data_IF_844763055165
#
_entry.id   IF_844763055165
#
_cell.length_a   1.000
_cell.length_b   1.000
_cell.length_c   1.000
_cell.angle_alpha   90.00
_cell.angle_beta   90.00
_cell.angle_gamma   90.00
#
_symmetry.space_group_name_H-M   'P 1'
#
loop_
_entity.id
_entity.type
_entity.pdbx_description
1 polymer ?
#
# COMPACT_ATOMS: atom_id res chain seq x y z
N UNK A 1 -7.59 -2.20 17.68
CA UNK A 1 -8.01 -3.26 16.10
C UNK A 1 -8.10 -2.60 14.47
N UNK A 2 -7.22 -3.17 14.14
CA UNK A 2 -6.58 -2.73 12.33
C UNK A 2 -8.14 -2.20 11.77
N UNK A 3 -9.57 -2.75 11.93
CA UNK A 3 -10.10 -2.61 11.10
C UNK A 3 -10.98 -1.14 11.52
N UNK A 4 -11.03 -0.75 12.85
CA UNK A 4 -11.26 0.58 13.57
C UNK A 4 -10.83 1.58 12.63
N UNK A 5 -9.72 1.59 11.89
CA UNK A 5 -8.72 2.77 11.23
C UNK A 5 -8.84 2.15 9.80
N UNK A 6 -8.74 1.49 9.54
CA UNK A 6 -8.78 0.74 7.70
C UNK A 6 -10.22 0.50 7.21
N UNK A 7 -10.98 -0.15 7.92
CA UNK A 7 -12.21 -0.20 7.63
C UNK A 7 -13.16 0.53 6.71
N UNK A 8 -13.35 0.27 5.40
CA UNK A 8 -14.45 2.09 5.00
C UNK A 8 -16.17 1.14 5.51
N UNK A 9 -16.33 0.54 5.88
CA UNK A 9 -17.91 0.37 6.54
C UNK A 9 -17.87 0.06 7.98
N UNK A 10 -16.79 0.35 8.88
CA UNK A 10 -17.47 0.60 10.37
C UNK A 10 -17.29 1.94 11.06
N UNK A 11 -18.09 2.09 11.82
CA UNK A 11 -18.48 3.80 12.02
C UNK A 11 -17.56 3.94 13.25
N UNK A 12 -16.49 4.42 12.70
CA UNK A 12 -15.31 4.66 13.95
C UNK A 12 -15.01 6.43 13.87
N UNK A 13 -15.05 7.07 14.85
CA UNK A 13 -14.32 8.48 14.93
C UNK A 13 -12.70 8.56 14.02
N UNK A 14 -12.01 7.55 14.64
CA UNK A 14 -10.69 7.28 13.46
C UNK A 14 -10.89 7.32 12.01
N UNK A 15 -11.50 6.92 11.28
CA UNK A 15 -12.53 6.96 9.82
C UNK A 15 -13.26 7.71 9.78
N UNK A 16 -14.00 7.79 10.25
CA UNK A 16 -14.17 9.47 9.71
C UNK A 16 -13.75 10.50 9.91
N UNK A 17 -12.58 10.99 10.65
CA UNK A 17 -11.80 11.50 10.68
C UNK A 17 -10.36 12.01 9.72
N UNK A 18 -10.39 10.33 9.39
CA UNK A 18 -8.93 9.82 8.55
C UNK A 18 -9.74 8.88 7.72
N UNK A 19 -10.17 9.03 6.44
CA UNK A 19 -10.64 8.49 5.88
C UNK A 19 -9.15 7.74 4.99
N UNK A 20 -8.82 6.26 4.29
CA UNK A 20 -8.12 6.29 3.93
C UNK A 20 -8.51 6.05 2.08
N UNK A 21 -7.48 6.63 1.16
CA UNK A 21 -7.18 6.46 -0.05
C UNK A 21 -6.15 5.97 -0.47
N UNK A 22 -6.12 5.38 -1.91
CA UNK A 22 -5.17 5.55 -2.72
C UNK A 22 -4.71 6.47 -3.46
N UNK A 23 -3.09 6.35 -3.50
CA UNK A 23 -2.77 7.83 -4.00
C UNK A 23 -3.16 7.52 -5.79
N UNK A 24 -3.89 8.73 -6.14
CA UNK A 24 -4.46 8.32 -7.43
C UNK A 24 -3.13 8.40 -8.56
N UNK A 25 -2.39 8.54 -8.61
CA UNK A 25 -0.99 8.26 -9.87
C UNK A 25 -0.81 6.45 -9.63
N UNK A 26 -1.14 6.26 -8.60
CA UNK A 26 -0.90 4.51 -8.68
C UNK A 26 -2.21 3.86 -8.38
N UNK A 27 -3.65 4.77 -8.72
CA UNK A 27 -4.29 4.15 -9.12
C UNK A 27 -4.18 3.96 -10.46
N UNK A 28 -4.09 4.63 -10.73
CA UNK A 28 -3.38 4.89 -12.37
C UNK A 28 -2.88 4.17 -13.29
N UNK A 29 -1.95 3.34 -12.56
CA UNK A 29 -1.36 2.22 -13.05
C UNK A 29 -1.62 0.84 -13.18
N UNK A 30 -3.14 1.17 -12.82
CA UNK A 30 -3.91 -0.02 -13.04
C UNK A 30 -4.53 -0.06 -14.58
N UNK A 31 -4.50 -1.63 -15.19
CA UNK A 31 -5.07 -1.15 -16.28
C UNK A 31 -6.34 -1.29 -16.07
N UNK A 32 -7.80 -1.37 -17.07
CA UNK A 32 -9.02 -0.68 -17.15
C UNK A 32 -9.19 -2.41 -16.98
N UNK A 33 -9.09 -3.30 -17.12
CA UNK A 33 -9.01 -4.71 -16.45
C UNK A 33 -8.84 -5.60 -15.07
N UNK A 34 -7.99 -4.56 -14.63
CA UNK A 34 -7.45 -4.93 -13.59
C UNK A 34 -8.56 -5.00 -12.25
N UNK A 35 -8.97 -6.16 -12.05
CA UNK A 35 -9.88 -6.21 -11.00
C UNK A 35 -9.85 -5.55 -9.15
N UNK A 36 -8.37 -5.37 -9.10
CA UNK A 36 -8.60 -4.79 -7.91
C UNK A 36 -8.59 -3.11 -8.12
N UNK A 37 -9.06 -2.70 -9.13
CA UNK A 37 -9.52 -1.41 -9.48
C UNK A 37 -10.87 -0.82 -8.62
N UNK A 38 -11.46 -2.10 -8.24
CA UNK A 38 -12.79 -2.70 -7.46
C UNK A 38 -12.39 -2.10 -6.42
N UNK A 39 -11.22 -2.18 -5.25
CA UNK A 39 -11.42 -1.78 -3.58
C UNK A 39 -10.90 -0.36 -3.74
N UNK A 40 -10.99 0.23 -4.96
CA UNK A 40 -10.93 2.06 -4.79
C UNK A 40 -12.00 2.63 -5.70
N UNK A 41 -12.52 3.95 -5.37
CA UNK A 41 -13.68 4.20 -6.12
C UNK A 41 -13.26 5.67 -6.32
N UNK A 42 -12.40 6.05 -7.69
CA UNK A 42 -11.88 7.41 -8.24
C UNK A 42 -12.91 8.54 -8.18
N UNK A 43 -14.13 8.15 -8.22
CA UNK A 43 -15.59 9.64 -8.20
C UNK A 43 -15.97 9.35 -6.94
N UNK A 44 -15.70 9.01 -5.78
CA UNK A 44 -16.09 8.73 -4.20
C UNK A 44 -17.62 8.37 -4.40
N UNK A 45 -18.27 8.05 -5.03
CA UNK A 45 -19.51 7.75 -5.25
C UNK A 45 -19.93 5.59 -4.62
N UNK A 46 -20.44 6.30 -3.78
CA UNK A 46 -21.17 4.21 -3.07
C UNK A 46 -22.65 4.55 -2.95
N UNK A 47 -22.87 4.92 -4.60
CA UNK A 47 -24.18 4.69 -4.88
C UNK A 47 -24.37 2.78 -4.94
N UNK A 48 -23.87 2.23 -5.02
CA UNK A 48 -23.99 0.46 -5.19
C UNK A 48 -23.73 0.03 -3.67
N UNK A 49 -23.62 0.94 -2.91
CA UNK A 49 -23.28 0.18 -1.55
C UNK A 49 -24.55 0.80 -0.18
N UNK A 50 -24.88 -0.16 0.59
CA UNK A 50 -25.43 0.16 1.74
C UNK A 50 -24.62 0.85 2.72
N UNK A 51 -24.75 1.56 1.94
CA UNK A 51 -24.06 2.81 3.25
C UNK A 51 -24.77 3.29 4.64
N UNK A 52 -24.30 3.07 6.49
CA UNK A 52 -25.02 3.67 7.08
C UNK A 52 -24.80 5.03 7.14
N UNK A 53 -25.72 5.78 8.12
CA UNK A 53 -26.10 7.22 8.28
C UNK A 53 -24.12 7.79 8.86
N UNK A 54 -23.41 6.66 9.17
CA UNK A 54 -22.58 7.02 10.20
C UNK A 54 -21.02 6.51 9.47
N UNK A 55 -21.21 6.00 8.10
CA UNK A 55 -19.81 5.90 7.33
C UNK A 55 -19.13 7.55 7.10
N UNK A 56 -17.75 7.12 6.83
CA UNK A 56 -17.23 8.32 6.56
C UNK A 56 -17.51 8.66 5.08
N UNK A 57 -17.77 10.55 5.12
CA UNK A 57 -17.77 10.88 3.99
C UNK A 57 -17.27 10.24 2.77
N UNK A 58 -17.81 10.02 1.58
CA UNK A 58 -17.05 9.84 0.41
C UNK A 58 -16.13 10.82 0.08
N UNK A 59 -15.11 10.31 -0.37
CA UNK A 59 -13.97 11.20 -1.20
C UNK A 59 -13.44 9.60 -1.86
N UNK A 60 -12.69 10.66 -3.22
CA UNK A 60 -12.62 10.12 -4.45
C UNK A 60 -10.99 8.72 -4.03
N UNK A 61 -11.37 7.92 -4.68
CA UNK A 61 -10.53 7.06 -4.38
C UNK A 61 -10.39 6.06 -2.97
N UNK A 62 -11.57 6.73 -2.33
CA UNK A 62 -11.76 5.92 -1.40
C UNK A 62 -11.46 4.35 -0.97
N UNK A 63 -10.76 4.01 -0.02
CA UNK A 63 -10.13 2.38 0.14
C UNK A 63 -11.75 1.79 0.68
N UNK A 64 -11.86 0.28 -0.39
CA UNK A 64 -12.65 -0.91 -0.11
C UNK A 64 -12.11 -1.88 0.22
N UNK A 65 -10.93 -1.97 0.17
CA UNK A 65 -9.86 -3.57 0.26
C UNK A 65 -9.79 -3.55 1.53
N UNK A 66 -10.20 -3.12 3.23
CA UNK A 66 -10.25 -3.60 4.26
C UNK A 66 -11.77 -3.45 4.57
N UNK A 67 -12.47 -4.40 4.90
CA UNK A 67 -13.89 -4.48 5.03
C UNK A 67 -13.95 -5.05 6.60
N UNK A 68 -15.10 -4.23 7.31
CA UNK A 68 -15.26 -5.33 8.72
C UNK A 68 -15.87 -6.57 8.31
N UNK A 69 -16.22 -7.28 9.24
CA UNK A 69 -17.41 -8.09 9.51
C UNK A 69 -18.79 -7.93 9.39
N UNK A 70 -18.88 -6.86 10.37
CA UNK A 70 -20.05 -5.76 10.58
C UNK A 70 -19.57 -4.39 10.86
N UNK A 71 -20.67 -3.65 10.31
CA UNK A 71 -20.91 -2.71 10.61
C UNK A 71 -20.88 -1.98 12.07
N UNK A 72 -21.04 -2.66 13.30
CA UNK A 72 -21.21 -2.26 14.45
C UNK A 72 -19.81 -3.17 15.08
N UNK A 73 -18.92 -3.09 14.37
CA UNK A 73 -17.71 -3.91 15.27
C UNK A 73 -16.45 -4.00 13.89
N UNK A 74 -15.15 -3.23 14.99
CA UNK A 74 -14.47 -3.75 14.11
C UNK A 74 -13.31 -5.21 13.92
N UNK A 75 -14.15 -6.24 14.24
CA UNK A 75 -13.84 -7.16 13.90
C UNK A 75 -13.81 -7.87 12.55
N UNK A 76 -12.31 -8.82 12.16
CA UNK A 76 -12.05 -9.03 11.03
C UNK A 76 -10.27 -9.50 11.07
N UNK A 77 -10.37 -10.75 10.14
CA UNK A 77 -9.22 -11.42 10.14
C UNK A 77 -8.18 -10.33 9.45
N UNK A 78 -6.95 -10.26 10.33
CA UNK A 78 -5.97 -9.74 9.77
C UNK A 78 -5.08 -10.54 8.92
N UNK A 79 -4.63 -10.26 8.01
CA UNK A 79 -3.58 -11.36 7.21
C UNK A 79 -2.24 -11.09 7.71
N UNK A 80 -1.52 -12.00 8.39
CA UNK A 80 -0.30 -11.58 8.67
C UNK A 80 0.85 -12.08 7.56
N UNK A 81 0.42 -13.28 6.78
CA UNK A 81 1.20 -13.59 5.56
C UNK A 81 0.40 -13.85 4.82
N UNK A 82 0.66 -13.05 3.37
CA UNK A 82 -0.33 -13.35 2.02
C UNK A 82 0.69 -14.04 0.74
N UNK A 83 -0.37 -14.84 0.38
CA UNK A 83 0.14 -15.93 -0.79
C UNK A 83 0.92 -14.59 -1.53
N UNK A 84 -0.29 -13.94 -2.41
CA UNK A 84 0.09 -12.90 -2.92
C UNK A 84 1.67 -12.20 -2.77
N UNK A 85 2.04 -11.96 -1.45
CA UNK A 85 3.08 -11.44 -1.38
C UNK A 85 4.79 -12.51 -1.74
N UNK A 86 4.62 -13.72 -1.37
CA UNK A 86 5.63 -14.99 -1.35
C UNK A 86 5.25 -14.57 -2.37
N UNK A 87 4.31 -14.63 -3.99
CA UNK A 87 4.57 -14.47 -5.06
C UNK A 87 4.98 -13.57 -6.07
N UNK A 88 4.91 -12.31 -5.60
CA UNK A 88 5.52 -10.79 -5.50
C UNK A 88 6.70 -11.01 -5.38
N UNK A 89 7.15 -11.71 -3.97
CA UNK A 89 8.50 -11.66 -3.30
C UNK A 89 9.55 -12.42 -4.56
N UNK A 90 9.17 -13.85 -4.53
CA UNK A 90 9.46 -14.67 -5.78
C UNK A 90 9.76 -13.97 -6.75
N UNK A 91 9.07 -13.80 -7.40
CA UNK A 91 9.20 -13.15 -8.77
C UNK A 91 10.48 -11.92 -8.87
N UNK A 92 9.79 -10.82 -7.86
CA UNK A 92 11.21 -10.23 -7.98
C UNK A 92 12.46 -10.55 -8.01
N UNK A 93 12.97 -11.81 -6.68
CA UNK A 93 13.65 -12.37 -6.66
C UNK A 93 14.32 -12.92 -7.68
N UNK A 94 14.12 -13.65 -8.55
CA UNK A 94 14.22 -14.47 -9.75
C UNK A 94 14.50 -13.34 -10.67
N UNK A 95 13.73 -12.29 -10.89
CA UNK A 95 13.83 -10.93 -11.70
C UNK A 95 15.49 -10.82 -11.69
N UNK A 96 15.52 -10.08 -10.10
CA UNK A 96 16.89 -9.83 -10.14
C UNK A 96 18.22 -10.28 -9.90
N UNK A 97 17.96 -11.82 -9.91
CA UNK A 97 18.60 -12.93 -9.56
C UNK A 97 19.01 -13.26 -11.09
N UNK A 98 18.69 -12.22 -12.30
CA UNK A 98 19.03 -12.93 -13.88
C UNK A 98 18.06 -13.61 -14.41
N UNK A 99 17.25 -14.93 -13.71
CA UNK A 99 16.07 -15.60 -14.13
C UNK A 99 14.83 -15.03 -14.36
N UNK A 100 15.25 -14.51 -15.80
CA UNK A 100 13.65 -13.78 -16.28
C UNK A 100 12.56 -14.58 -16.33
N UNK A 101 12.95 -15.82 -17.23
CA UNK A 101 12.03 -17.12 -17.26
C UNK A 101 11.26 -17.74 -16.16
N UNK A 102 11.94 -17.55 -15.10
CA UNK A 102 11.35 -18.04 -13.74
C UNK A 102 10.32 -17.08 -13.00
N UNK A 103 11.01 -15.49 -13.03
CA UNK A 103 10.13 -14.67 -12.59
C UNK A 103 9.26 -14.36 -13.70
N UNK A 104 8.92 -14.42 -14.58
CA UNK A 104 7.80 -14.27 -15.79
C UNK A 104 6.69 -15.49 -15.61
N UNK A 105 7.32 -16.80 -15.35
CA UNK A 105 6.23 -17.62 -15.28
C UNK A 105 5.54 -17.28 -13.64
N UNK A 106 5.66 -17.10 -12.84
CA UNK A 106 5.62 -16.58 -11.21
C UNK A 106 4.28 -15.90 -11.07
N UNK A 107 5.19 -14.60 -12.03
CA UNK A 107 4.53 -13.80 -12.31
C UNK A 107 3.33 -13.34 -12.75
N UNK A 108 3.27 -13.64 -14.06
CA UNK A 108 2.16 -14.13 -14.84
C UNK A 108 1.01 -14.69 -14.41
N UNK A 109 1.68 -15.95 -13.52
CA UNK A 109 0.54 -16.91 -12.81
C UNK A 109 -0.09 -16.07 -11.63
N UNK A 110 0.33 -15.54 -11.34
CA UNK A 110 -0.44 -13.94 -10.44
C UNK A 110 -0.79 -13.03 -10.75
N UNK A 111 -0.53 -12.21 -11.85
CA UNK A 111 -1.16 -11.36 -12.55
C UNK A 111 -2.17 -11.55 -13.32
N UNK A 112 -2.46 -12.85 -14.04
CA UNK A 112 -3.68 -12.89 -14.46
C UNK A 112 -5.12 -13.57 -13.36
N UNK A 113 -4.73 -13.22 -12.36
CA UNK A 113 -5.61 -13.28 -11.13
C UNK A 113 -6.28 -12.28 -10.94
N UNK A 114 -5.62 -10.94 -11.23
CA UNK A 114 -5.73 -9.56 -10.91
C UNK A 114 -6.11 -8.99 -12.25
N UNK A 115 -5.09 -9.21 -12.99
CA UNK A 115 -5.96 -8.36 -14.70
C UNK A 115 -5.95 -9.67 -15.77
N UNK A 116 -7.18 -9.86 -16.19
CA UNK A 116 -7.02 -11.05 -16.97
C UNK A 116 -6.88 -10.67 -18.45
N UNK A 117 -6.50 -9.83 -18.66
CA UNK A 117 -6.42 -9.16 -19.82
C UNK A 117 -4.80 -8.94 -20.02
N UNK A 118 -3.89 -9.26 -18.36
CA UNK A 118 -2.20 -9.25 -18.46
C UNK A 118 -1.91 -9.87 -19.64
N UNK A 119 -0.90 -9.04 -20.92
CA UNK A 119 -0.45 -9.74 -21.46
C UNK A 119 1.01 -9.57 -21.87
N UNK A 120 1.67 -8.92 -20.75
CA UNK A 120 3.49 -8.78 -20.26
C UNK A 120 3.93 -7.60 -21.38
N UNK A 121 5.04 -7.69 -21.62
CA UNK A 121 5.52 -6.86 -22.53
C UNK A 121 6.66 -5.46 -22.06
N UNK A 122 6.25 -4.66 -20.60
CA UNK A 122 6.84 -3.92 -20.05
C UNK A 122 8.22 -4.49 -19.34
N UNK A 123 8.90 -3.51 -19.06
CA UNK A 123 9.89 -3.97 -18.22
C UNK A 123 8.93 -4.86 -17.03
N UNK A 124 9.83 -5.84 -17.02
CA UNK A 124 9.54 -7.21 -15.77
C UNK A 124 9.86 -6.96 -14.49
N UNK A 125 10.46 -6.11 -13.69
CA UNK A 125 10.78 -5.68 -12.24
C UNK A 125 9.69 -4.50 -12.00
N UNK A 126 9.96 -3.77 -13.29
CA UNK A 126 8.89 -2.19 -13.00
C UNK A 126 7.13 -2.87 -12.83
N UNK A 127 6.80 -3.75 -13.66
CA UNK A 127 5.54 -4.66 -13.70
C UNK A 127 5.25 -5.21 -12.44
N UNK A 128 6.26 -6.14 -11.40
CA UNK A 128 6.20 -6.77 -10.43
C UNK A 128 6.31 -5.61 -9.40
N UNK A 129 6.98 -4.58 -9.35
CA UNK A 129 7.27 -3.70 -8.04
C UNK A 129 5.97 -3.01 -8.11
N UNK A 130 5.33 -2.63 -9.33
CA UNK A 130 4.11 -1.55 -9.41
C UNK A 130 3.21 -2.84 -9.05
N UNK A 131 2.67 -4.13 -9.45
CA UNK A 131 1.86 -5.34 -8.84
C UNK A 131 1.98 -4.79 -7.33
N UNK A 132 3.55 -4.87 -6.55
CA UNK A 132 3.10 -5.08 -5.09
C UNK A 132 2.99 -4.13 -4.29
N UNK A 133 2.81 -2.92 -5.03
CA UNK A 133 2.72 -1.57 -4.56
C UNK A 133 1.07 -1.37 -4.41
N UNK A 134 0.62 -1.92 -5.23
CA UNK A 134 -0.88 -2.11 -5.78
C UNK A 134 -1.56 -3.25 -4.67
N UNK A 135 -1.16 -4.29 -4.64
CA UNK A 135 -1.92 -5.86 -4.03
C UNK A 135 -1.41 -5.50 -2.88
N UNK A 136 0.03 -5.16 -2.09
CA UNK A 136 -0.26 -4.71 -0.91
C UNK A 136 -0.46 -3.53 0.10
N UNK A 137 -1.08 -2.72 -0.86
CA UNK A 137 -1.07 -1.47 -0.40
C UNK A 137 -1.75 -1.34 0.92
N UNK A 138 -1.51 -0.31 1.69
CA UNK A 138 -1.92 -0.02 3.67
C UNK A 138 -1.24 -1.26 4.36
N UNK A 139 -0.57 -2.04 3.61
CA UNK A 139 -0.06 -3.65 4.66
C UNK A 139 0.95 -3.37 5.03
N UNK A 140 1.75 -2.17 5.33
CA UNK A 140 2.98 -1.33 6.10
C UNK A 140 3.96 -1.69 5.29
N UNK A 141 3.90 -2.67 4.29
CA UNK A 141 5.13 -2.97 2.64
C UNK A 141 5.93 -1.85 2.38
N UNK A 142 5.29 -0.87 2.04
CA UNK A 142 5.71 0.09 0.74
C UNK A 142 7.07 1.10 1.47
N UNK A 143 6.80 1.12 2.99
CA UNK A 143 8.31 1.37 3.36
C UNK A 143 9.27 1.03 3.16
N UNK A 144 9.14 -0.45 3.43
CA UNK A 144 10.52 -0.87 3.48
C UNK A 144 11.13 -1.29 1.84
N UNK A 145 10.57 -1.42 1.18
CA UNK A 145 10.36 -1.45 -0.35
C UNK A 145 11.29 -0.02 -0.68
N UNK A 146 10.64 1.28 -0.65
CA UNK A 146 11.56 2.00 -1.14
C UNK A 146 13.04 2.65 -0.32
N UNK A 147 12.50 2.14 0.92
CA UNK A 147 14.21 1.75 1.61
C UNK A 147 15.40 1.07 0.74
N UNK A 148 14.30 -0.16 0.82
CA UNK A 148 15.59 -1.36 0.66
C UNK A 148 15.65 -0.99 -1.14
N UNK A 149 15.24 -0.66 -1.64
CA UNK A 149 15.67 -0.13 -3.14
C UNK A 149 15.85 1.21 -3.58
N UNK A 150 16.63 2.15 -2.48
CA UNK A 150 17.32 3.26 -2.06
C UNK A 150 16.29 4.41 -2.92
N UNK A 151 14.69 3.81 -3.29
CA UNK A 151 14.14 5.24 -3.94
C UNK A 151 13.31 6.08 -3.18
N UNK A 152 12.77 6.90 -3.82
CA UNK A 152 12.17 8.44 -2.80
C UNK A 152 10.78 7.99 -2.18
N UNK A 153 10.50 8.82 -1.53
CA UNK A 153 8.82 8.85 -1.13
C UNK A 153 8.49 9.65 -1.89
N UNK A 154 7.80 10.17 -2.78
CA UNK A 154 6.86 10.76 -3.82
C UNK A 154 4.95 10.62 -3.24
N UNK A 155 4.61 11.80 -2.70
CA UNK A 155 3.22 12.27 -2.58
C UNK A 155 2.44 12.15 -3.66
N UNK A 156 1.63 11.84 -4.27
CA UNK A 156 0.92 12.20 -5.85
C UNK A 156 -0.35 13.25 -6.06
N UNK A 157 -0.82 13.25 -6.63
CA UNK A 157 -2.17 14.13 -6.64
C UNK A 157 -2.92 14.21 -6.16
N UNK A 158 -3.83 13.60 -5.19
CA UNK A 158 -5.31 13.87 -4.30
C UNK A 158 -3.95 13.60 -2.63
N UNK A 159 -3.51 13.90 -2.40
CA UNK A 159 -2.79 14.63 -1.09
C UNK A 159 -3.00 15.37 -0.57
N UNK A 160 -3.43 15.50 0.56
CA UNK A 160 -3.90 16.66 1.05
C UNK A 160 -2.40 17.39 1.69
N UNK A 161 -1.81 18.36 1.35
CA UNK A 161 -0.66 18.74 1.83
C UNK A 161 -0.81 19.50 3.39
N UNK A 162 -2.49 19.60 3.72
CA UNK A 162 -2.57 20.16 5.13
C UNK A 162 -1.93 19.17 6.13
N UNK A 163 -1.97 17.95 5.98
CA UNK A 163 -1.99 16.67 6.83
C UNK A 163 -0.48 16.21 7.06
N UNK A 164 0.15 16.84 5.88
CA UNK A 164 1.37 16.08 6.20
C UNK A 164 2.83 17.01 5.96
N UNK A 165 3.96 16.42 6.43
CA UNK A 165 5.21 17.46 6.85
C UNK A 165 5.65 17.96 5.49
N UNK A 166 5.50 16.43 4.46
CA UNK A 166 6.44 16.57 3.22
C UNK A 166 5.84 16.04 1.97
N UNK A 167 5.82 16.50 0.83
CA UNK A 167 5.31 15.75 -0.32
C UNK A 167 6.24 14.83 -1.10
N UNK A 168 7.81 15.21 -0.61
CA UNK A 168 8.58 14.29 -0.98
C UNK A 168 10.31 13.66 -0.08
N UNK A 169 10.43 13.19 0.19
CA UNK A 169 11.68 13.14 0.35
C UNK A 169 12.53 12.03 -0.08
N UNK A 170 13.46 12.67 -0.10
CA UNK A 170 14.86 11.68 -1.00
C UNK A 170 15.08 10.26 -0.12
N UNK A 171 15.55 9.49 -0.69
CA UNK A 171 16.57 8.12 -0.36
C UNK A 171 17.54 8.91 0.60
N UNK A 172 17.66 7.62 2.02
CA UNK A 172 19.22 7.94 2.86
C UNK A 172 18.75 9.84 3.40
N UNK A 173 17.78 10.47 3.33
CA UNK A 173 17.48 11.79 3.89
C UNK A 173 17.43 11.28 5.27
N UNK A 174 18.03 12.45 6.60
CA UNK A 174 17.64 12.08 7.95
C UNK A 174 15.95 11.93 8.59
N UNK A 175 16.00 10.63 8.92
CA UNK A 175 14.45 10.27 9.32
C UNK A 175 13.93 9.18 8.32
N UNK A 176 14.72 8.77 7.32
CA UNK A 176 14.36 7.28 7.16
C UNK A 176 14.68 6.39 7.79
N UNK A 177 15.44 6.59 8.68
CA UNK A 177 15.72 5.49 9.86
C UNK A 177 15.71 6.06 11.07
N UNK A 178 14.77 5.25 11.92
CA UNK A 178 14.53 6.33 13.54
C UNK A 178 16.19 6.06 13.88
N UNK A 179 15.74 7.58 14.76
CA UNK A 179 17.40 8.00 15.64
C UNK A 179 17.36 7.03 17.00
N UNK A 180 18.48 6.91 17.12
CA UNK A 180 18.87 6.34 18.27
C UNK A 180 18.09 7.09 19.27
N UNK A 181 17.57 6.60 20.28
CA UNK A 181 16.67 7.53 21.49
C UNK A 181 18.34 7.94 22.23
N UNK A 182 18.24 9.73 22.74
CA UNK A 182 19.36 9.83 23.17
C UNK A 182 19.68 9.50 24.23
N UNK A 183 18.59 8.91 25.27
CA UNK A 183 18.92 8.28 26.61
C UNK A 183 20.12 7.12 26.01
N UNK A 184 20.29 5.98 25.04
CA UNK A 184 20.77 4.85 24.80
C UNK A 184 22.12 5.74 24.59
N UNK A 185 22.32 6.28 23.56
CA UNK A 185 23.76 7.30 23.24
C UNK A 185 24.51 8.04 24.49
N UNK A 186 23.40 8.48 25.21
CA UNK A 186 24.07 9.01 26.42
C UNK A 186 24.49 8.22 27.68
N UNK A 187 24.18 6.96 27.55
CA UNK A 187 24.55 5.88 28.75
C UNK A 187 25.22 4.88 28.17
N UNK A 188 24.98 4.52 27.19
CA UNK A 188 26.11 3.30 26.28
C UNK A 188 26.83 4.36 25.50
N UNK A 189 28.44 3.99 26.36
CA UNK A 189 29.78 4.73 25.68
C UNK A 189 29.65 3.63 24.18
N UNK A 190 29.33 2.58 24.00
CA UNK A 190 29.66 2.06 22.96
C UNK A 190 29.00 2.28 22.09
N UNK A 191 27.74 3.27 21.83
CA UNK A 191 26.80 3.19 21.05
C UNK A 191 26.84 4.82 20.51
N UNK A 192 27.58 4.69 19.09
CA UNK A 192 27.20 5.88 18.38
C UNK A 192 25.51 6.42 17.82
N UNK A 193 25.42 7.73 17.96
CA UNK A 193 24.66 7.96 16.91
C UNK A 193 24.55 7.53 15.59
N UNK A 194 23.40 7.34 14.92
CA UNK A 194 22.94 6.90 13.30
C UNK A 194 22.64 8.17 12.68
N UNK A 195 22.89 8.94 12.83
CA UNK A 195 22.96 10.43 12.47
C UNK A 195 24.04 11.71 12.72
#
# INVERSE_FOLDING_TARGET
SFYAYMSWNFSSTAIRQGVKAINADTYDLMSETDLRRAWWDPTGSYDDLPLTSFQAGSIPYQNRKFTARAVSNAVGDVAFLRLSEMYLTAAEAYARGGNTAKAQEIFTKFQVTRDPAYAGGGDLIEEIMTSRRIELWAEGLRYFDLKRLGEDLVRGRNFDVTFCTFLEKKAGEKGWTWEIPKIETDNNKLCEKNY
#
